data_IF_188879306550
#
_entry.id   IF_188879306550
#
_cell.length_a   1.000
_cell.length_b   1.000
_cell.length_c   1.000
_cell.angle_alpha   90.00
_cell.angle_beta   90.00
_cell.angle_gamma   90.00
#
_symmetry.space_group_name_H-M   'P 1'
#
loop_
_entity.id
_entity.type
_entity.pdbx_description
1 polymer ?
#
# COMPACT_ATOMS: atom_id res chain seq x y z
N UNK A 1 -13.22 4.84 2.19
CA UNK A 1 -13.41 3.59 3.25
C UNK A 1 -12.26 3.17 3.78
N UNK A 2 -10.89 3.72 4.17
CA UNK A 2 -10.02 4.14 5.10
C UNK A 2 -10.62 5.36 5.65
N UNK A 3 -10.73 6.14 5.34
CA UNK A 3 -11.02 7.58 5.78
C UNK A 3 -12.39 7.26 6.87
N UNK A 4 -13.22 7.11 5.87
CA UNK A 4 -14.32 6.43 6.72
C UNK A 4 -14.66 6.24 8.20
N UNK A 5 -13.61 4.87 8.10
CA UNK A 5 -13.17 4.42 9.14
C UNK A 5 -12.47 5.16 9.89
N UNK A 6 -11.27 5.35 10.33
CA UNK A 6 -11.04 6.55 10.64
C UNK A 6 -11.72 7.83 11.52
N UNK A 7 -12.65 7.95 10.44
CA UNK A 7 -13.47 9.64 10.58
C UNK A 7 -14.18 9.16 11.70
N UNK A 8 -14.98 7.87 11.60
CA UNK A 8 -15.91 7.53 12.29
C UNK A 8 -15.48 7.11 13.84
N UNK A 9 -14.52 6.02 13.89
CA UNK A 9 -13.80 5.38 15.29
C UNK A 9 -13.32 6.59 15.76
N UNK A 10 -12.55 7.38 15.19
CA UNK A 10 -11.86 8.61 15.75
C UNK A 10 -12.53 9.84 16.47
N UNK A 11 -14.10 9.91 15.67
CA UNK A 11 -15.21 10.88 16.77
C UNK A 11 -15.76 10.21 17.62
N UNK A 12 -16.07 8.96 17.67
CA UNK A 12 -16.55 7.41 18.33
C UNK A 12 -15.48 8.05 19.94
N UNK A 13 -14.33 8.04 19.66
CA UNK A 13 -13.33 7.99 21.35
C UNK A 13 -13.06 9.60 21.91
N UNK A 14 -13.20 10.49 20.84
CA UNK A 14 -13.22 11.81 20.96
C UNK A 14 -14.54 12.67 21.85
N UNK A 15 -14.44 12.27 23.48
CA UNK A 15 -15.55 12.74 23.74
C UNK A 15 -14.62 14.47 23.77
N UNK A 16 -15.65 14.89 23.41
CA UNK A 16 -16.03 16.26 23.57
C UNK A 16 -16.61 16.96 24.66
N UNK A 17 -15.51 17.02 25.45
CA UNK A 17 -15.56 18.16 26.42
C UNK A 17 -15.59 19.02 26.59
N UNK A 18 -16.91 19.91 26.37
CA UNK A 18 -16.77 21.48 26.21
C UNK A 18 -15.86 22.38 27.31
N UNK A 19 -14.86 23.04 26.53
CA UNK A 19 -14.18 23.39 27.90
C UNK A 19 -15.15 24.87 28.30
N UNK A 20 -14.77 24.83 29.74
CA UNK A 20 -15.79 25.72 30.63
C UNK A 20 -14.89 27.48 30.38
N UNK A 21 -15.29 27.94 29.95
CA UNK A 21 -14.80 29.70 30.27
C UNK A 21 -15.44 30.27 31.46
N UNK A 22 -14.75 31.43 31.48
CA UNK A 22 -15.27 32.34 32.56
C UNK A 22 -15.92 33.93 32.42
N UNK A 23 -16.76 33.74 32.66
CA UNK A 23 -17.52 35.03 32.13
C UNK A 23 -17.91 35.73 33.13
N UNK A 24 -17.71 37.07 33.42
CA UNK A 24 -18.25 37.92 34.39
C UNK A 24 -19.59 38.59 34.78
N UNK A 25 -19.83 38.37 36.04
CA UNK A 25 -21.00 38.59 36.55
C UNK A 25 -20.85 40.26 36.85
N UNK A 26 -21.68 41.34 35.96
CA UNK A 26 -21.61 42.35 35.67
C UNK A 26 -23.22 42.75 36.51
N UNK A 27 -23.26 43.88 37.82
CA UNK A 27 -24.56 44.17 38.53
C UNK A 27 -24.18 45.65 38.58
N UNK A 28 -24.93 46.30 38.78
CA UNK A 28 -25.22 47.79 38.55
C UNK A 28 -24.92 47.89 40.55
N UNK A 29 -23.83 49.55 40.14
CA UNK A 29 -23.46 49.18 41.43
C UNK A 29 -24.44 50.42 42.45
N UNK A 30 -24.86 49.58 43.73
CA UNK A 30 -25.74 50.23 44.40
C UNK A 30 -26.33 52.20 44.49
N UNK A 31 -25.11 52.53 44.20
CA UNK A 31 -25.17 54.09 44.43
C UNK A 31 -25.35 54.80 42.96
N UNK A 32 -24.64 54.65 41.94
CA UNK A 32 -24.08 55.46 40.95
C UNK A 32 -24.87 54.33 40.14
N UNK A 33 -25.36 53.25 39.95
CA UNK A 33 -25.96 52.54 38.83
C UNK A 33 -25.07 51.76 37.64
N UNK A 34 -23.54 52.46 37.83
CA UNK A 34 -22.69 52.19 36.70
C UNK A 34 -22.29 50.67 37.26
N UNK A 35 -21.93 50.18 35.55
CA UNK A 35 -22.12 48.24 35.93
C UNK A 35 -20.62 47.83 36.07
N UNK A 36 -20.66 47.53 37.22
CA UNK A 36 -19.40 46.70 38.17
C UNK A 36 -19.33 45.03 38.23
N UNK A 37 -18.27 44.53 37.28
CA UNK A 37 -18.15 43.27 37.80
C UNK A 37 -17.90 42.93 39.42
N UNK A 38 -18.73 42.07 39.79
CA UNK A 38 -19.04 41.68 40.81
C UNK A 38 -18.44 40.09 41.05
N UNK A 39 -18.05 39.27 40.02
CA UNK A 39 -17.43 38.42 40.02
C UNK A 39 -17.52 37.44 38.89
N UNK A 40 -16.90 36.10 38.71
CA UNK A 40 -17.04 35.17 37.51
C UNK A 40 -17.91 34.03 37.89
N UNK A 41 -18.96 33.77 36.75
CA UNK A 41 -19.42 32.79 36.52
C UNK A 41 -18.50 31.32 35.59
N UNK A 42 -18.53 30.32 35.78
CA UNK A 42 -18.13 29.21 35.08
C UNK A 42 -19.36 28.55 34.01
N UNK A 43 -18.87 28.96 32.51
CA UNK A 43 -19.91 28.57 31.65
C UNK A 43 -19.41 27.88 30.64
N UNK A 44 -19.55 26.71 29.73
CA UNK A 44 -19.46 25.78 29.00
C UNK A 44 -19.27 27.25 27.74
N UNK A 45 -18.31 26.59 26.77
CA UNK A 45 -18.37 27.66 25.57
C UNK A 45 -18.65 26.96 24.55
N UNK A 46 -19.75 27.43 24.18
CA UNK A 46 -20.95 26.90 23.12
C UNK A 46 -19.83 27.13 21.70
N UNK A 47 -19.15 27.95 21.85
CA UNK A 47 -18.58 28.18 20.59
C UNK A 47 -17.63 26.80 19.92
N UNK A 48 -17.24 26.10 21.07
CA UNK A 48 -16.17 25.26 20.98
C UNK A 48 -17.03 23.75 20.97
N UNK A 49 -18.29 23.88 21.18
CA UNK A 49 -19.17 22.51 20.85
C UNK A 49 -19.29 21.72 19.42
N UNK A 50 -19.55 20.58 19.57
CA UNK A 50 -19.30 20.18 18.21
C UNK A 50 -20.74 20.17 17.50
N UNK A 51 -21.42 20.42 18.10
CA UNK A 51 -22.77 21.19 16.57
C UNK A 51 -22.49 22.31 16.01
N UNK A 52 -21.55 22.76 17.28
CA UNK A 52 -21.12 24.35 15.95
C UNK A 52 -19.70 24.79 15.44
N UNK A 53 -18.85 24.06 16.23
CA UNK A 53 -17.54 23.44 15.28
C UNK A 53 -17.43 22.14 14.39
N UNK A 54 -18.69 21.28 14.46
CA UNK A 54 -18.68 20.27 13.36
C UNK A 54 -17.67 18.98 14.41
N UNK A 55 -17.83 17.61 13.68
CA UNK A 55 -16.91 16.87 14.13
C UNK A 55 -15.09 16.59 14.08
N UNK A 56 -13.92 16.48 14.79
CA UNK A 56 -13.26 16.25 15.39
C UNK A 56 -12.63 16.02 14.16
N UNK A 57 -12.77 14.95 13.87
CA UNK A 57 -12.57 14.08 12.35
C UNK A 57 -13.19 14.52 11.50
N UNK A 58 -12.92 15.48 10.11
CA UNK A 58 -13.88 15.23 9.04
C UNK A 58 -12.50 14.41 8.11
N UNK A 59 -13.84 13.94 7.02
CA UNK A 59 -12.67 13.31 5.56
C UNK A 59 -11.66 14.19 5.39
N UNK A 60 -11.85 15.83 4.69
CA UNK A 60 -11.07 16.19 4.41
C UNK A 60 -10.03 16.28 5.48
N UNK A 61 -9.79 16.58 6.40
CA UNK A 61 -8.51 16.65 7.46
C UNK A 61 -7.19 15.31 7.28
N UNK A 62 -8.03 14.35 6.30
CA UNK A 62 -7.18 12.81 6.25
C UNK A 62 -6.76 13.10 4.89
N UNK A 63 -5.50 13.51 4.03
CA UNK A 63 -4.77 12.98 3.30
C UNK A 63 -4.41 11.35 3.05
N UNK A 64 -4.46 11.04 2.19
CA UNK A 64 -3.96 9.52 1.65
C UNK A 64 -3.53 9.95 0.30
N UNK A 65 -2.25 9.30 0.34
CA UNK A 65 -1.26 9.71 -0.81
C UNK A 65 -0.63 7.76 -0.63
N UNK A 66 -0.90 6.67 -2.69
CA UNK A 66 -0.36 5.97 -2.76
C UNK A 66 1.06 6.01 -2.77
N UNK A 67 2.15 5.13 -2.12
CA UNK A 67 3.29 5.24 -3.31
C UNK A 67 3.63 5.15 -4.52
N UNK A 68 3.20 3.91 -5.02
CA UNK A 68 2.97 3.19 -6.05
C UNK A 68 1.57 3.04 -6.42
N UNK A 69 0.83 3.49 -7.62
CA UNK A 69 -0.28 3.02 -8.05
C UNK A 69 -0.25 1.35 -8.65
N UNK A 70 -1.37 0.82 -7.86
CA UNK A 70 -1.38 -0.38 -8.10
C UNK A 70 -3.36 -0.73 -8.74
N UNK A 71 -2.76 -0.78 -10.61
CA UNK A 71 -4.10 -1.54 -11.07
C UNK A 71 -5.20 -1.90 -10.29
N UNK A 72 -6.40 -0.92 -11.06
CA UNK A 72 -7.91 -1.34 -10.20
C UNK A 72 -8.06 -3.27 -10.51
N UNK A 73 -7.26 -3.88 -11.46
CA UNK A 73 -7.78 -5.34 -11.14
C UNK A 73 -6.64 -5.94 -10.58
N UNK A 74 -5.45 -5.57 -10.35
CA UNK A 74 -4.04 -6.19 -9.57
C UNK A 74 -4.46 -5.66 -8.11
N UNK A 75 -3.72 -6.81 -7.45
CA UNK A 75 -3.92 -6.94 -5.62
C UNK A 75 -2.39 -6.90 -4.95
N UNK A 76 -2.77 -7.32 -3.91
CA UNK A 76 -1.29 -7.03 -2.79
C UNK A 76 -0.99 -5.82 -1.93
N UNK A 77 0.41 -6.18 -1.74
CA UNK A 77 0.78 -4.66 -0.91
C UNK A 77 1.03 -3.80 -1.33
N UNK A 78 0.05 -2.34 -0.51
CA UNK A 78 0.15 -1.29 -1.05
C UNK A 78 0.82 -0.29 0.18
N UNK A 79 1.65 0.30 -0.21
CA UNK A 79 2.05 1.11 1.23
C UNK A 79 1.51 2.77 1.16
N UNK A 80 0.63 2.96 2.19
CA UNK A 80 -0.29 4.39 2.01
C UNK A 80 0.45 5.49 2.89
N UNK A 81 0.98 6.40 2.49
CA UNK A 81 0.90 8.19 3.04
C UNK A 81 -0.38 8.66 3.60
N UNK A 82 -0.29 8.91 4.74
CA UNK A 82 -1.57 9.43 5.79
C UNK A 82 -0.69 10.93 6.13
N UNK A 83 -1.43 12.00 5.59
CA UNK A 83 -0.87 13.33 6.01
C UNK A 83 -0.03 13.58 6.31
N UNK A 84 1.29 13.73 7.26
CA UNK A 84 2.82 14.20 7.38
C UNK A 84 3.46 12.89 6.58
N UNK A 85 2.82 11.61 6.42
CA UNK A 85 3.08 10.58 6.08
C UNK A 85 3.53 10.47 4.15
N UNK A 86 2.53 11.48 4.07
CA UNK A 86 2.61 11.96 2.40
C UNK A 86 3.75 12.80 1.90
N UNK A 87 4.18 13.37 3.05
CA UNK A 87 5.45 14.32 2.44
C UNK A 87 6.96 13.12 2.81
N UNK A 88 7.00 12.25 3.18
CA UNK A 88 7.75 11.16 2.90
C UNK A 88 8.01 10.16 1.99
N UNK A 89 6.27 10.27 1.44
CA UNK A 89 6.55 9.46 0.48
C UNK A 89 8.02 9.38 -0.98
N UNK A 90 7.93 10.67 -1.24
CA UNK A 90 9.08 11.21 -2.36
C UNK A 90 10.31 10.26 -1.94
N UNK A 91 10.85 10.72 -0.92
CA UNK A 91 12.22 10.02 -0.56
C UNK A 91 12.31 8.61 0.03
N UNK A 92 11.02 7.84 -0.20
CA UNK A 92 10.79 6.20 -0.60
C UNK A 92 10.67 5.94 -1.54
N UNK A 93 9.99 6.68 -2.62
CA UNK A 93 10.26 6.28 -4.22
C UNK A 93 11.47 6.53 -4.44
N UNK A 94 12.05 7.63 -4.06
CA UNK A 94 13.85 7.53 -4.73
C UNK A 94 14.59 6.41 -4.35
N UNK A 95 14.34 5.54 -3.34
CA UNK A 95 14.67 4.51 -3.19
C UNK A 95 14.95 3.63 -4.00
N UNK A 96 13.76 3.85 -4.71
CA UNK A 96 13.77 2.59 -5.93
C UNK A 96 13.79 0.93 -5.39
N UNK A 97 13.06 0.79 -4.37
CA UNK A 97 13.05 -0.43 -3.57
C UNK A 97 12.72 -1.64 -4.45
N UNK A 98 13.26 -2.62 -4.37
CA UNK A 98 12.98 -4.03 -5.43
C UNK A 98 11.09 -4.78 -4.89
N UNK A 99 10.55 -4.88 -5.82
CA UNK A 99 9.23 -5.36 -5.60
C UNK A 99 8.95 -6.30 -5.96
N UNK A 100 8.41 -7.38 -5.41
CA UNK A 100 8.10 -9.04 -5.82
C UNK A 100 6.44 -8.79 -6.49
N UNK A 101 6.50 -9.70 -7.45
CA UNK A 101 5.14 -9.95 -7.61
C UNK A 101 4.82 -11.29 -8.27
N UNK A 102 3.49 -11.85 -8.29
CA UNK A 102 3.10 -13.02 -8.81
C UNK A 102 2.45 -12.82 -10.15
N UNK A 103 2.51 -13.11 -11.15
CA UNK A 103 2.22 -13.03 -12.38
C UNK A 103 1.51 -13.72 -12.79
N UNK A 104 -0.12 -13.76 -12.83
CA UNK A 104 -0.63 -14.96 -13.45
C UNK A 104 -1.15 -14.94 -14.77
N UNK A 105 -1.01 -15.75 -15.53
CA UNK A 105 -1.20 -15.92 -17.34
C UNK A 105 -1.91 -17.06 -17.89
N UNK A 106 -2.64 -16.80 -18.77
CA UNK A 106 -3.15 -17.83 -19.80
C UNK A 106 -2.72 -18.04 -20.82
N UNK A 107 -2.31 -19.17 -21.21
CA UNK A 107 -1.75 -19.17 -22.91
C UNK A 107 -3.11 -19.40 -23.86
N UNK A 108 -2.69 -18.88 -25.14
CA UNK A 108 -3.98 -19.34 -26.18
C UNK A 108 -4.81 -18.04 -26.12
N UNK A 109 -5.18 -17.09 -25.69
CA UNK A 109 -5.92 -16.16 -25.40
C UNK A 109 -5.57 -14.60 -25.19
N UNK A 110 -5.58 -13.93 -25.76
CA UNK A 110 -5.23 -12.19 -26.34
C UNK A 110 -6.50 -11.34 -25.57
N UNK A 111 -6.23 -10.18 -25.01
CA UNK A 111 -7.32 -9.35 -24.58
C UNK A 111 -6.97 -8.33 -25.31
N UNK A 112 -7.50 -7.34 -25.59
CA UNK A 112 -7.35 -5.44 -25.96
C UNK A 112 -6.03 -5.19 -24.96
N UNK A 113 -5.41 -3.98 -24.94
CA UNK A 113 -4.25 -3.99 -24.46
C UNK A 113 -4.04 -4.68 -23.33
N UNK A 114 -3.93 -5.69 -23.50
CA UNK A 114 -3.26 -7.14 -22.27
C UNK A 114 -4.19 -6.50 -21.16
N UNK A 115 -4.91 -6.52 -20.92
CA UNK A 115 -6.12 -5.69 -19.80
C UNK A 115 -6.76 -7.24 -19.28
N UNK A 116 -6.15 -7.34 -17.87
CA UNK A 116 -7.16 -8.34 -16.90
C UNK A 116 -8.50 -8.44 -17.32
N UNK A 117 -9.06 -9.59 -17.81
CA UNK A 117 -10.76 -9.93 -18.29
C UNK A 117 -10.65 -8.57 -18.77
N UNK A 118 -10.16 -8.24 -20.12
CA UNK A 118 -10.47 -7.61 -21.31
C UNK A 118 -11.12 -8.03 -22.18
N UNK A 119 -11.55 -7.61 -23.40
CA UNK A 119 -12.18 -8.64 -24.11
C UNK A 119 -11.44 -9.01 -25.48
N UNK A 120 -11.69 -9.95 -25.72
CA UNK A 120 -10.89 -11.43 -26.63
C UNK A 120 -10.71 -10.41 -27.99
N UNK A 121 -9.27 -10.45 -27.92
CA UNK A 121 -8.82 -9.88 -29.47
C UNK A 121 -8.51 -11.04 -30.32
N UNK A 122 -8.05 -12.01 -30.04
CA UNK A 122 -7.71 -13.30 -30.47
C UNK A 122 -7.21 -13.95 -29.76
N UNK A 123 -6.99 -15.76 -30.43
CA UNK A 123 -6.43 -17.55 -29.48
C UNK A 123 -5.72 -17.41 -30.58
N UNK A 124 -5.28 -18.65 -29.67
CA UNK A 124 -3.91 -19.10 -30.79
C UNK A 124 -3.82 -20.47 -29.83
N UNK A 125 -3.05 -21.52 -30.35
CA UNK A 125 -2.96 -22.85 -30.25
C UNK A 125 -1.80 -22.73 -29.20
N UNK A 126 -2.34 -23.58 -27.87
CA UNK A 126 -0.84 -23.48 -26.65
C UNK A 126 -0.52 -25.31 -26.17
N UNK A 127 -0.98 -25.94 -27.27
CA UNK A 127 -0.90 -27.50 -27.12
C UNK A 127 1.08 -27.78 -27.27
N UNK A 128 1.84 -27.23 -27.68
CA UNK A 128 3.33 -27.27 -28.10
C UNK A 128 3.91 -26.56 -26.63
N UNK A 129 3.44 -25.82 -26.18
CA UNK A 129 4.17 -24.90 -25.15
C UNK A 129 4.16 -25.98 -23.77
N UNK A 130 5.34 -25.93 -23.52
CA UNK A 130 5.62 -26.99 -22.35
C UNK A 130 6.39 -26.21 -21.36
N UNK A 131 6.59 -26.91 -20.30
CA UNK A 131 7.29 -26.34 -19.23
C UNK A 131 9.00 -25.80 -19.50
N UNK A 132 9.73 -26.85 -19.91
CA UNK A 132 10.94 -26.66 -21.15
C UNK A 132 10.97 -25.52 -21.49
N UNK A 133 9.96 -25.30 -22.90
CA UNK A 133 9.94 -23.92 -23.93
C UNK A 133 10.05 -23.01 -22.88
N UNK A 134 9.04 -22.34 -21.40
CA UNK A 134 8.87 -21.12 -21.12
C UNK A 134 10.31 -21.21 -20.25
N UNK A 135 10.74 -21.99 -19.34
CA UNK A 135 12.01 -21.97 -19.02
C UNK A 135 13.19 -21.60 -19.49
N UNK A 136 13.72 -22.16 -20.18
CA UNK A 136 14.12 -21.52 -21.63
C UNK A 136 14.31 -20.57 -22.12
N UNK A 137 12.89 -20.11 -22.60
CA UNK A 137 12.50 -18.69 -22.30
C UNK A 137 12.90 -17.69 -21.30
N UNK A 138 12.27 -17.44 -20.08
CA UNK A 138 12.85 -17.04 -18.83
C UNK A 138 14.29 -16.78 -18.97
N UNK A 139 15.13 -17.83 -18.67
CA UNK A 139 16.24 -18.36 -18.80
C UNK A 139 17.47 -16.82 -19.67
N UNK A 140 16.79 -16.96 -21.07
CA UNK A 140 17.01 -16.21 -21.94
C UNK A 140 16.86 -14.21 -21.70
N UNK A 141 15.81 -14.18 -21.61
CA UNK A 141 15.24 -12.80 -20.64
C UNK A 141 15.67 -12.81 -19.62
N UNK A 142 16.19 -13.25 -18.68
CA UNK A 142 17.04 -12.93 -17.31
C UNK A 142 18.55 -12.66 -18.02
N UNK A 143 18.75 -13.33 -18.69
CA UNK A 143 20.45 -12.97 -19.43
C UNK A 143 20.22 -11.68 -20.48
N UNK A 144 19.02 -11.77 -21.21
CA UNK A 144 19.10 -9.84 -21.83
C UNK A 144 18.85 -9.04 -20.76
N UNK A 145 18.01 -9.08 -19.33
CA UNK A 145 18.01 -7.86 -18.31
C UNK A 145 19.14 -7.91 -17.69
N UNK A 146 19.79 -8.77 -17.42
CA UNK A 146 21.02 -8.50 -16.92
C UNK A 146 22.05 -7.90 -17.88
N UNK A 147 22.28 -8.22 -18.96
CA UNK A 147 22.80 -7.59 -19.48
C UNK A 147 22.58 -5.97 -19.73
N UNK A 148 21.16 -5.80 -20.40
CA UNK A 148 21.14 -4.49 -20.23
C UNK A 148 20.88 -3.56 -19.29
N UNK A 149 20.56 -4.41 -17.99
CA UNK A 149 20.99 -3.38 -16.52
C UNK A 149 22.52 -2.67 -16.59
N UNK A 150 23.43 -4.26 -17.25
CA UNK A 150 25.10 -3.97 -17.31
C UNK A 150 25.32 -2.93 -18.46
N UNK A 151 24.31 -2.61 -19.43
CA UNK A 151 24.92 -1.91 -20.70
C UNK A 151 23.96 -0.32 -20.18
N UNK A 152 23.05 -0.48 -19.62
CA UNK A 152 22.69 0.90 -19.05
C UNK A 152 23.08 1.39 -18.08
N UNK A 153 24.23 0.73 -17.08
CA UNK A 153 24.95 1.07 -16.26
C UNK A 153 26.32 1.03 -16.91
N UNK A 154 26.94 1.99 -16.74
CA UNK A 154 28.53 1.76 -17.20
C UNK A 154 29.60 1.59 -15.98
N UNK A 155 28.48 0.89 -14.80
CA UNK A 155 28.88 -0.09 -13.63
C UNK A 155 28.33 -1.13 -12.57
N UNK A 156 28.61 -1.41 -12.16
CA UNK A 156 28.11 -2.86 -11.72
C UNK A 156 26.84 -2.89 -11.21
N UNK A 157 25.87 -3.97 -11.19
CA UNK A 157 24.30 -3.89 -11.05
C UNK A 157 23.82 -3.58 -9.76
N UNK A 158 24.93 -3.50 -8.91
CA UNK A 158 24.75 -2.69 -7.67
C UNK A 158 25.19 -1.18 -8.26
N UNK A 159 25.37 -0.26 -8.39
CA UNK A 159 25.78 1.23 -9.02
C UNK A 159 24.53 2.02 -8.65
N UNK A 160 24.33 3.22 -8.52
CA UNK A 160 24.08 4.69 -8.27
C UNK A 160 23.30 4.81 -9.65
N UNK A 161 24.49 4.24 -10.85
CA UNK A 161 23.36 5.02 -12.04
C UNK A 161 22.27 4.12 -12.39
N UNK A 162 22.22 2.83 -12.03
CA UNK A 162 20.74 1.34 -12.14
C UNK A 162 19.73 2.00 -11.40
N UNK A 163 20.24 2.51 -10.43
CA UNK A 163 18.77 3.46 -9.67
C UNK A 163 18.18 4.73 -9.77
N UNK A 164 19.13 5.44 -10.78
CA UNK A 164 18.62 6.20 -11.33
C UNK A 164 18.03 6.41 -12.49
N UNK A 165 18.24 5.19 -13.59
CA UNK A 165 16.84 5.06 -14.48
C UNK A 165 15.74 4.55 -14.05
N UNK A 166 15.98 3.63 -12.75
CA UNK A 166 14.95 3.39 -12.17
C UNK A 166 13.74 4.32 -11.65
N UNK A 167 14.57 5.46 -11.10
CA UNK A 167 14.28 6.75 -10.81
C UNK A 167 13.37 7.44 -11.67
N UNK A 168 13.80 6.91 -13.06
CA UNK A 168 13.13 7.88 -14.94
C UNK A 168 12.06 6.81 -14.93
N UNK A 169 11.94 6.22 -14.27
CA UNK A 169 10.66 5.01 -14.85
C UNK A 169 10.60 3.74 -15.74
N UNK A 170 12.08 3.46 -15.64
CA UNK A 170 11.98 2.48 -16.74
C UNK A 170 12.20 1.20 -16.01
N UNK A 171 11.42 0.02 -16.06
CA UNK A 171 11.23 -1.06 -15.40
C UNK A 171 13.06 -1.96 -15.38
N UNK A 172 13.34 -2.37 -14.52
CA UNK A 172 14.44 -2.87 -14.39
C UNK A 172 14.18 -4.00 -13.58
N UNK A 173 13.85 -5.20 -14.00
CA UNK A 173 13.96 -6.69 -14.18
C UNK A 173 14.83 -7.33 -13.28
N UNK A 174 15.11 -7.68 -12.00
CA UNK A 174 16.00 -8.35 -11.45
C UNK A 174 16.35 -9.79 -11.63
N UNK A 175 14.82 -10.96 -11.55
CA UNK A 175 15.15 -11.93 -11.31
C UNK A 175 13.83 -12.01 -12.04
N UNK A 176 12.97 -13.47 -12.70
CA UNK A 176 11.88 -14.01 -13.15
C UNK A 176 11.67 -14.89 -13.04
N UNK A 177 11.11 -16.15 -12.42
CA UNK A 177 11.17 -17.32 -12.39
C UNK A 177 9.62 -18.51 -12.59
N UNK A 178 9.62 -19.16 -13.11
CA UNK A 178 8.32 -20.15 -13.47
C UNK A 178 8.54 -20.68 -11.70
N UNK A 179 6.82 -20.50 -11.40
CA UNK A 179 6.20 -21.05 -10.01
C UNK A 179 5.20 -22.19 -10.27
N UNK A 180 4.61 -22.07 -11.05
CA UNK A 180 3.55 -22.99 -11.63
C UNK A 180 3.48 -22.77 -12.83
N UNK A 181 2.94 -24.45 -13.31
CA UNK A 181 2.37 -24.87 -15.10
C UNK A 181 1.44 -25.38 -14.55
N UNK A 182 0.30 -24.98 -15.30
CA UNK A 182 -0.94 -26.03 -15.41
C UNK A 182 -1.92 -25.66 -16.93
N UNK A 183 -1.54 -26.34 -17.89
CA UNK A 183 -1.87 -25.25 -19.37
C UNK A 183 -3.53 -25.18 -19.43
N UNK A 184 -4.16 -24.26 -19.49
CA UNK A 184 -3.23 -23.27 -20.07
C UNK A 184 -2.58 -21.94 -19.30
N UNK A 185 -2.53 -22.41 -18.19
CA UNK A 185 -2.31 -21.21 -16.96
C UNK A 185 -1.05 -21.60 -16.56
N UNK A 186 -0.23 -20.21 -16.22
CA UNK A 186 0.66 -20.22 -15.72
C UNK A 186 1.00 -19.50 -14.85
N UNK A 187 1.85 -19.35 -13.65
CA UNK A 187 2.46 -18.12 -12.33
C UNK A 187 3.73 -17.97 -12.54
N UNK A 188 3.99 -16.88 -12.72
CA UNK A 188 5.07 -16.42 -12.79
C UNK A 188 6.04 -15.42 -11.49
N UNK A 189 6.74 -15.51 -11.28
CA UNK A 189 7.59 -14.34 -10.05
C UNK A 189 8.69 -13.53 -10.44
N UNK A 190 8.12 -12.45 -10.30
CA UNK A 190 9.10 -11.22 -11.16
C UNK A 190 9.63 -10.62 -9.45
N UNK A 191 10.83 -10.42 -9.90
CA UNK A 191 11.29 -9.47 -8.73
C UNK A 191 12.07 -7.77 -10.21
N UNK A 192 11.26 -7.02 -9.57
CA UNK A 192 11.60 -5.81 -10.48
C UNK A 192 11.17 -4.38 -9.61
N UNK A 193 12.09 -3.45 -10.57
CA UNK A 193 11.75 -2.30 -9.83
C UNK A 193 11.62 -0.55 -10.91
N UNK A 194 10.99 0.10 -10.43
CA UNK A 194 10.39 1.03 -11.37
C UNK A 194 9.53 0.53 -12.49
N UNK A 195 8.70 -0.02 -11.88
CA UNK A 195 7.49 -0.86 -12.88
C UNK A 195 6.24 -0.66 -12.60
N UNK A 196 5.52 -0.66 -13.79
CA UNK A 196 4.10 0.01 -13.84
C UNK A 196 3.61 -1.20 -14.49
N UNK A 197 1.77 -1.29 -13.55
CA UNK A 197 0.84 -2.43 -14.11
C UNK A 197 1.08 -2.57 -15.58
N UNK A 198 0.95 -1.40 -16.90
CA UNK A 198 1.18 -2.21 -17.97
C UNK A 198 2.35 -2.73 -18.63
N UNK A 199 3.33 -2.59 -17.82
CA UNK A 199 4.92 -3.07 -18.20
C UNK A 199 4.74 -4.45 -17.87
N UNK A 200 3.80 -5.32 -16.46
CA UNK A 200 3.79 -6.26 -15.50
C UNK A 200 2.58 -7.47 -16.73
N UNK A 201 1.79 -6.63 -17.34
CA UNK A 201 0.28 -7.11 -18.35
C UNK A 201 1.36 -7.13 -19.94
N UNK A 202 2.13 -6.65 -20.43
CA UNK A 202 3.14 -6.63 -21.74
C UNK A 202 3.45 -7.42 -21.24
N UNK A 203 4.39 -8.12 -20.45
CA UNK A 203 5.44 -9.20 -20.08
C UNK A 203 4.58 -10.52 -20.64
N UNK A 204 3.30 -10.50 -19.71
CA UNK A 204 2.85 -11.50 -19.92
C UNK A 204 2.66 -11.78 -21.61
N UNK A 205 2.41 -11.15 -21.98
CA UNK A 205 1.85 -10.93 -23.87
C UNK A 205 3.41 -11.31 -24.53
N UNK A 206 4.21 -10.75 -24.49
CA UNK A 206 5.44 -10.84 -24.69
C UNK A 206 5.77 -12.53 -24.53
N UNK A 207 5.83 -13.32 -23.25
CA UNK A 207 5.87 -14.56 -22.90
C UNK A 207 5.77 -15.25 -23.60
N UNK A 208 4.20 -14.96 -23.96
CA UNK A 208 3.32 -15.74 -24.88
C UNK A 208 3.75 -15.96 -26.61
N UNK A 209 4.05 -15.00 -26.90
CA UNK A 209 4.44 -14.11 -28.41
C UNK A 209 5.56 -14.93 -28.47
N UNK A 210 6.81 -15.27 -27.51
CA UNK A 210 7.99 -15.74 -27.99
C UNK A 210 7.71 -16.93 -27.47
N UNK A 211 7.08 -17.65 -27.57
CA UNK A 211 6.36 -18.92 -27.33
C UNK A 211 5.61 -19.41 -28.38
N UNK A 212 5.11 -19.01 -29.66
CA UNK A 212 4.46 -18.75 -30.86
C UNK A 212 3.20 -19.06 -30.46
N UNK A 213 2.62 -18.22 -29.11
CA UNK A 213 1.17 -18.68 -28.55
C UNK A 213 0.77 -17.14 -28.48
N UNK A 214 -0.36 -16.68 -27.64
CA UNK A 214 -0.73 -15.72 -27.20
C UNK A 214 -0.97 -16.10 -25.81
N UNK A 215 -0.95 -14.73 -24.94
CA UNK A 215 -1.11 -14.92 -23.55
C UNK A 215 -2.02 -13.63 -23.17
N UNK A 216 -2.68 -13.91 -21.97
CA UNK A 216 -3.45 -13.10 -21.39
C UNK A 216 -3.51 -12.98 -20.01
N UNK A 217 -3.16 -11.87 -19.61
CA UNK A 217 -2.97 -11.64 -17.71
C UNK A 217 -4.05 -11.93 -17.21
N UNK A 218 -4.38 -12.45 -16.00
CA UNK A 218 -5.18 -12.96 -15.22
C UNK A 218 -5.73 -12.68 -13.88
N UNK A 219 -4.44 -12.47 -13.23
CA UNK A 219 -4.14 -11.69 -11.84
C UNK A 219 -2.59 -11.28 -11.90
N UNK A 220 -2.78 -9.96 -11.31
CA UNK A 220 -1.38 -9.64 -10.88
C UNK A 220 -1.08 -9.14 -9.68
N UNK A 221 -0.56 -10.17 -8.54
CA UNK A 221 -0.47 -9.33 -7.12
C UNK A 221 0.93 -9.29 -6.77
N UNK A 222 1.02 -7.89 -5.94
CA UNK A 222 2.18 -7.63 -5.68
C UNK A 222 2.11 -8.08 -3.96
N UNK A 223 3.51 -9.57 -3.62
CA UNK A 223 3.35 -10.18 -2.88
C UNK A 223 4.80 -9.07 -1.69
N UNK A 224 5.05 -7.98 -1.92
CA UNK A 224 5.94 -7.40 -1.49
C UNK A 224 6.67 -6.02 -2.58
N UNK A 225 6.66 -5.36 -1.55
CA UNK A 225 7.15 -3.93 -1.54
C UNK A 225 8.16 -3.28 -1.00
N UNK A 226 9.14 -3.52 -1.37
CA UNK A 226 10.55 -2.89 -0.50
C UNK A 226 10.84 -4.01 0.67
N UNK A 227 10.89 -3.26 1.96
CA UNK A 227 10.60 -3.76 2.81
C UNK A 227 9.22 -4.41 3.36
N UNK A 228 8.60 -4.12 3.10
CA UNK A 228 6.68 -4.16 2.96
C UNK A 228 6.46 -5.57 2.33
N UNK A 229 5.82 -6.91 3.59
CA UNK A 229 5.88 -7.88 3.17
C UNK A 229 3.99 -7.94 3.34
N UNK A 230 3.30 -9.19 2.56
CA UNK A 230 1.65 -9.24 3.00
C UNK A 230 1.77 -9.34 4.59
N UNK A 231 2.30 -10.06 4.92
CA UNK A 231 2.25 -9.85 6.75
C UNK A 231 1.83 -8.37 7.45
N UNK A 232 2.84 -7.64 7.20
CA UNK A 232 2.71 -6.16 7.29
C UNK A 232 0.75 -5.55 6.86
N UNK A 233 0.41 -5.93 5.72
CA UNK A 233 -0.49 -5.53 5.15
C UNK A 233 -2.08 -6.02 5.80
N UNK A 234 -2.86 -4.41 5.80
CA UNK A 234 -4.20 -4.29 6.82
C UNK A 234 -4.88 -4.82 5.40
N UNK A 235 -5.86 -5.61 5.54
CA UNK A 235 -6.81 -6.64 4.90
C UNK A 235 -7.98 -5.21 5.31
N UNK A 236 -8.75 -4.64 4.24
CA UNK A 236 -9.86 -3.86 4.40
C UNK A 236 -10.95 -4.39 5.57
N UNK A 237 -11.19 -5.28 5.80
CA UNK A 237 -11.58 -5.98 6.88
C UNK A 237 -11.83 -5.66 8.28
N UNK A 238 -9.88 -5.04 8.51
CA UNK A 238 -9.67 -5.14 9.93
C UNK A 238 -9.01 -3.49 9.87
N UNK A 239 -9.91 -2.57 9.03
CA UNK A 239 -9.53 -1.77 8.91
C UNK A 239 -10.66 -0.80 9.95
N UNK A 240 -9.72 -0.93 11.57
CA UNK A 240 -10.53 -0.45 12.83
C UNK A 240 -9.20 0.76 12.93
N UNK A 241 -9.02 1.52 13.89
CA UNK A 241 -8.74 2.63 13.95
C UNK A 241 -7.31 1.89 14.80
N UNK A 242 -7.58 1.01 15.56
CA UNK A 242 -6.49 0.46 16.67
C UNK A 242 -5.67 -0.16 15.64
N UNK A 243 -5.80 -0.59 14.73
CA UNK A 243 -5.31 -1.70 14.09
C UNK A 243 -4.35 -0.93 13.08
N UNK A 244 -5.06 0.30 12.68
CA UNK A 244 -4.15 1.61 11.61
C UNK A 244 -3.40 1.89 12.49
N UNK A 245 -3.59 2.33 13.35
CA UNK A 245 -2.84 3.10 14.57
C UNK A 245 -1.69 2.30 14.72
N UNK A 246 -1.90 0.99 15.20
CA UNK A 246 -0.61 -0.32 15.36
C UNK A 246 0.07 -0.49 14.26
N UNK A 247 -0.73 -0.28 12.71
CA UNK A 247 0.12 -0.60 11.61
C UNK A 247 1.24 0.73 10.90
N UNK A 248 0.77 1.95 11.74
CA UNK A 248 1.61 3.14 11.32
C UNK A 248 2.80 2.97 12.32
N UNK A 249 2.81 2.46 13.70
CA UNK A 249 3.92 2.38 14.47
C UNK A 249 4.91 1.44 13.60
N UNK A 250 4.03 0.06 13.27
CA UNK A 250 4.74 -0.91 12.78
C UNK A 250 5.68 -0.11 11.61
N UNK A 251 5.06 0.07 10.75
CA UNK A 251 5.60 0.95 9.56
C UNK A 251 6.50 2.48 9.45
N UNK A 252 6.65 2.82 10.53
CA UNK A 252 7.38 3.94 10.83
C UNK A 252 8.85 3.30 11.80
N UNK A 253 8.38 2.24 11.91
CA UNK A 253 9.61 1.64 12.58
C UNK A 253 10.49 0.95 11.52
N UNK A 254 9.64 0.17 10.33
CA UNK A 254 10.71 -0.76 9.44
C UNK A 254 10.96 0.67 8.28
N UNK A 255 10.74 2.10 8.16
CA UNK A 255 10.92 2.72 7.39
C UNK A 255 11.97 3.28 7.95
N UNK A 256 12.12 3.31 9.40
CA UNK A 256 13.32 4.56 10.17
C UNK A 256 15.05 3.42 10.07
N UNK A 257 14.41 1.96 9.82
CA UNK A 257 15.16 1.21 9.76
C UNK A 257 16.03 0.96 8.62
N UNK A 258 14.83 0.91 7.64
CA UNK A 258 15.05 1.18 5.97
C UNK A 258 16.14 2.38 4.99
N UNK A 259 15.74 3.09 6.73
CA UNK A 259 15.81 4.49 5.94
C UNK A 259 17.45 5.05 6.57
N UNK A 260 17.61 4.14 7.53
CA UNK A 260 19.56 4.42 7.78
C UNK A 260 20.21 4.17 7.05
N UNK A 261 21.47 4.95 6.40
CA UNK A 261 22.08 4.59 5.24
C UNK A 261 22.91 3.55 5.67
N UNK A 262 23.16 2.38 5.34
CA UNK A 262 24.05 1.36 5.03
C UNK A 262 24.58 2.08 3.81
N UNK A 263 25.60 2.79 3.76
CA UNK A 263 26.55 3.00 2.55
C UNK A 263 26.76 1.87 1.48
N UNK A 264 26.74 0.35 1.85
CA UNK A 264 27.74 -0.44 1.31
C UNK A 264 27.05 -1.95 1.23
N UNK A 265 25.84 -1.63 1.22
CA UNK A 265 25.13 -3.42 0.86
C UNK A 265 23.74 -3.21 0.34
N UNK A 266 23.43 -3.87 -0.61
CA UNK A 266 22.82 -4.40 -0.77
C UNK A 266 22.47 -5.32 -0.23
N UNK A 267 22.42 -5.57 1.32
CA UNK A 267 22.15 -6.86 1.72
C UNK A 267 20.81 -7.55 1.91
N UNK A 268 20.62 -8.56 1.01
CA UNK A 268 19.66 -9.40 1.14
C UNK A 268 18.95 -9.98 2.53
N UNK A 269 18.24 -8.93 2.80
CA UNK A 269 17.42 -9.16 4.19
C UNK A 269 17.02 -10.91 4.43
N UNK A 270 17.38 -11.40 5.36
CA UNK A 270 17.00 -12.47 5.44
C UNK A 270 16.13 -11.95 7.35
N UNK A 271 15.25 -13.04 7.08
CA UNK A 271 14.13 -12.93 8.42
C UNK A 271 14.20 -13.34 9.73
N UNK A 272 15.58 -12.46 10.46
CA UNK A 272 15.36 -12.54 11.45
C UNK A 272 15.43 -11.51 12.38
N UNK A 273 15.15 -10.71 12.68
CA UNK A 273 15.22 -9.93 13.93
C UNK A 273 14.07 -9.36 14.38
N UNK A 274 12.98 -10.10 14.42
CA UNK A 274 11.75 -9.27 14.93
C UNK A 274 11.10 -10.24 16.46
N UNK A 275 12.22 -10.07 17.33
CA UNK A 275 11.99 -10.56 18.67
C UNK A 275 11.52 -9.31 19.41
N UNK A 276 9.91 -9.58 19.97
CA UNK A 276 8.73 -8.88 20.58
C UNK A 276 9.22 -7.96 22.08
N UNK A 277 8.99 -7.26 21.44
CA UNK A 277 8.50 -6.59 23.02
C UNK A 277 7.56 -5.58 22.88
N UNK A 278 6.07 -6.04 23.65
CA UNK A 278 4.78 -5.70 22.64
C UNK A 278 4.33 -4.15 23.71
N UNK A 279 3.75 -3.93 22.85
CA UNK A 279 3.06 -2.46 22.67
C UNK A 279 2.14 -2.48 23.59
N UNK A 280 1.68 -3.87 24.23
CA UNK A 280 0.20 -3.55 24.54
C UNK A 280 0.05 -3.48 26.00
N UNK A 281 1.26 -3.28 26.68
CA UNK A 281 1.22 -2.49 28.17
C UNK A 281 0.87 -1.00 27.56
N UNK A 282 1.65 -0.01 26.96
CA UNK A 282 1.19 1.03 26.85
C UNK A 282 -0.39 1.77 27.13
N UNK A 283 -1.14 0.90 26.58
CA UNK A 283 -2.31 1.87 26.30
C UNK A 283 -3.69 0.87 26.47
N UNK A 284 -3.51 -0.30 27.55
CA UNK A 284 -5.05 -0.79 28.03
C UNK A 284 -5.57 -0.93 27.33
N UNK A 285 -5.72 -1.58 26.09
CA UNK A 285 -6.99 -1.77 25.43
C UNK A 285 -7.17 -3.20 25.60
N UNK A 286 -8.64 -3.42 25.67
CA UNK A 286 -9.10 -4.86 25.52
C UNK A 286 -9.05 -5.47 24.31
N UNK A 287 -7.93 -6.18 23.95
CA UNK A 287 -8.21 -7.40 23.13
C UNK A 287 -9.14 -8.54 23.03
N UNK A 288 -9.96 -8.90 24.41
CA UNK A 288 -10.89 -9.31 23.70
C UNK A 288 -12.12 -9.46 23.21
N UNK A 289 -12.52 -8.05 22.79
CA UNK A 289 -13.61 -8.05 22.44
C UNK A 289 -14.04 -8.20 20.67
N UNK A 290 -12.76 -8.14 20.40
CA UNK A 290 -12.63 -7.95 19.10
C UNK A 290 -11.73 -9.80 18.09
N UNK A 291 -11.65 -10.18 19.47
CA UNK A 291 -11.28 -11.90 18.89
C UNK A 291 -12.08 -13.15 18.67
N UNK A 292 -13.46 -12.76 18.83
CA UNK A 292 -14.50 -13.37 19.40
C UNK A 292 -15.56 -13.31 17.71
N UNK A 293 -15.19 -12.06 17.35
CA UNK A 293 -16.06 -12.29 15.81
C UNK A 293 -15.17 -12.65 14.52
N UNK A 294 -14.66 -14.19 14.34
CA UNK A 294 -14.54 -14.59 13.19
C UNK A 294 -15.33 -15.88 12.75
N UNK A 295 -16.47 -14.66 11.84
CA UNK A 295 -17.10 -15.73 11.38
C UNK A 295 -16.34 -16.50 9.67
N UNK A 296 -16.65 -17.58 9.65
CA UNK A 296 -16.17 -18.38 8.72
C UNK A 296 -16.14 -17.99 7.25
N UNK A 297 -15.12 -18.48 6.02
CA UNK A 297 -14.69 -17.90 5.17
C UNK A 297 -15.69 -17.82 3.88
N UNK A 298 -16.58 -16.57 4.36
CA UNK A 298 -17.31 -16.15 3.14
C UNK A 298 -16.90 -15.07 1.96
N UNK A 299 -16.04 -15.54 1.10
CA UNK A 299 -16.13 -15.84 -0.71
C UNK A 299 -15.02 -13.88 -0.51
N UNK A 300 -13.96 -14.36 -0.62
CA UNK A 300 -12.59 -13.62 -1.68
C UNK A 300 -12.94 -13.44 -3.24
N UNK A 301 -14.05 -13.64 -3.56
CA UNK A 301 -14.31 -13.61 -5.25
C UNK A 301 -15.24 -11.95 -5.17
N UNK A 302 -15.43 -11.19 -4.30
CA UNK A 302 -15.75 -10.07 -4.36
C UNK A 302 -15.50 -9.33 -5.17
N UNK A 303 -15.74 -8.92 -6.79
CA UNK A 303 -15.17 -7.83 -7.19
C UNK A 303 -14.43 -6.60 -6.54
N UNK A 304 -13.71 -6.31 -5.79
CA UNK A 304 -12.52 -5.12 -5.96
C UNK A 304 -13.97 -3.66 -6.81
N UNK A 305 -14.96 -3.54 -5.97
CA UNK A 305 -15.56 -2.35 -6.35
C UNK A 305 -14.59 -1.01 -6.52
N UNK A 306 -14.43 0.06 -7.27
CA UNK A 306 -12.95 0.93 -7.63
C UNK A 306 -12.81 1.20 -6.58
N UNK A 307 -11.36 1.07 -6.33
CA UNK A 307 -10.39 1.89 -5.24
C UNK A 307 -10.66 3.37 -4.73
N UNK A 308 -12.06 3.52 -4.30
CA UNK A 308 -11.82 5.12 -3.97
C UNK A 308 -11.78 5.17 -2.50
N UNK A 309 -10.78 5.61 -2.04
CA UNK A 309 -10.42 5.58 -0.52
C UNK A 309 -10.76 6.76 0.08
N UNK A 310 -11.86 7.88 -0.28
CA UNK A 310 -12.90 8.53 0.05
C UNK A 310 -13.48 7.61 0.57
#
# INVERSE_FOLDING_TARGET
MLINAICTQGNELGDSEVPTIEVPIVEPHPKSQALVVVGKRKQLDYSLHPLVVGKIFRPEDIHIEQLQDLGKASSGVCLLGINDGCDELESIRERAWLNDYSLEGEFGRESHEHRIKGREVAQASFGHVTRKHIERFLSKTRMQYKRVSFEFANADLQSQEAFELARQGSPIVYNVELKTYRPPNFRLNMQVTGETDVFLRGFIHETGCSLETTACPRSLRRSRQGPFNVEHALLDKYFHLVSILKNIQMCNKIVAQSMRKDTDVVQQMRLTDLENKTLIETFQLDDQKYAEELPESEDCLRLPWGRSYD
#
